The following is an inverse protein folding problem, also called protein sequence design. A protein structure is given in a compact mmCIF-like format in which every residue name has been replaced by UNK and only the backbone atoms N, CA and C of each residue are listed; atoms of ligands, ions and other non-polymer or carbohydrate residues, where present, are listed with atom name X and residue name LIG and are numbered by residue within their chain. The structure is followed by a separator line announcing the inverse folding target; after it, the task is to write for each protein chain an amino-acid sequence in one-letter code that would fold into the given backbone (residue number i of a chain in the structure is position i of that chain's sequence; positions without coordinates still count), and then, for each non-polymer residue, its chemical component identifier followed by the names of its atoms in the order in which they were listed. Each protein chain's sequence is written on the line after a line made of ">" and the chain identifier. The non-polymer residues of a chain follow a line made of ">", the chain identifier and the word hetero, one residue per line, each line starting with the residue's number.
data_IF_099787641807
#
_entry.id   IF_099787641807
#
_cell.length_a   1.000
_cell.length_b   1.000
_cell.length_c   1.000
_cell.angle_alpha   90.00
_cell.angle_beta   90.00
_cell.angle_gamma   90.00
#
_symmetry.space_group_name_H-M   'P 1'
#
loop_
_entity.id
_entity.type
_entity.pdbx_description
1 polymer ?
#
# COMPACT_ATOMS: atom_id res chain seq x y z
N UNK A 1 24.68 16.75 7.09
CA UNK A 1 24.12 14.86 7.17
C UNK A 1 22.58 14.90 6.27
N UNK A 2 22.98 14.48 5.55
CA UNK A 2 21.50 14.22 4.91
C UNK A 2 20.69 12.95 5.04
N UNK A 3 19.51 13.82 5.92
CA UNK A 3 18.29 12.57 5.98
C UNK A 3 18.32 12.25 4.43
N UNK A 4 17.80 10.76 4.47
CA UNK A 4 17.35 9.73 3.01
C UNK A 4 15.85 10.35 2.80
N UNK A 5 15.20 11.02 1.97
CA UNK A 5 13.92 11.54 1.72
C UNK A 5 13.66 9.67 1.45
N UNK A 6 12.61 9.32 1.86
CA UNK A 6 11.53 8.59 1.37
C UNK A 6 10.86 8.75 -0.19
N UNK A 7 11.46 7.82 -1.11
CA UNK A 7 11.13 7.89 -2.32
C UNK A 7 10.09 6.86 -2.64
N UNK A 8 8.52 7.83 -2.80
CA UNK A 8 7.13 7.56 -3.13
C UNK A 8 6.77 7.52 -4.50
N UNK A 9 6.42 6.53 -5.51
CA UNK A 9 5.87 6.65 -6.40
C UNK A 9 3.71 5.85 -6.06
N UNK A 10 3.12 6.94 -6.78
CA UNK A 10 1.51 6.82 -6.75
C UNK A 10 0.94 5.89 -7.57
N UNK A 11 0.51 5.59 -7.30
CA UNK A 11 -0.04 4.50 -8.64
C UNK A 11 -1.46 4.20 -7.94
N UNK A 12 -2.40 5.39 -9.31
CA UNK A 12 -3.75 5.35 -8.55
C UNK A 12 -4.70 5.65 -10.24
N UNK A 13 -5.63 5.18 -10.40
CA UNK A 13 -6.17 5.19 -11.23
C UNK A 13 -7.25 7.02 -12.15
N UNK A 14 -7.39 7.10 -10.52
CA UNK A 14 -8.28 8.83 -10.53
C UNK A 14 -7.08 9.61 -10.18
N UNK A 15 -7.29 10.17 -11.53
CA UNK A 15 -6.47 11.56 -11.46
C UNK A 15 -7.08 12.26 -10.67
N UNK A 16 -7.71 12.90 -9.92
CA UNK A 16 -8.32 13.64 -9.22
C UNK A 16 -7.44 13.06 -7.72
N UNK A 17 -7.70 12.41 -6.90
CA UNK A 17 -7.13 11.79 -6.22
C UNK A 17 -5.77 11.31 -6.03
N UNK A 18 -5.11 11.56 -7.00
CA UNK A 18 -4.02 11.03 -7.23
C UNK A 18 -3.00 12.54 -6.95
N UNK A 19 -3.44 13.28 -8.00
CA UNK A 19 -2.88 15.02 -7.75
C UNK A 19 -3.37 15.42 -6.03
N UNK A 20 -4.18 15.24 -5.53
CA UNK A 20 -4.54 15.38 -4.07
C UNK A 20 -3.70 14.91 -2.96
N UNK A 21 -3.33 13.89 -3.00
CA UNK A 21 -2.35 13.03 -2.55
C UNK A 21 -0.39 13.68 -3.03
N UNK A 22 -0.58 13.51 -3.94
CA UNK A 22 0.77 14.52 -4.57
C UNK A 22 1.17 15.86 -3.63
N UNK A 23 0.12 16.67 -3.87
CA UNK A 23 0.23 17.77 -3.10
C UNK A 23 0.06 17.88 -1.93
N UNK A 24 -0.46 17.14 -0.93
CA UNK A 24 -0.33 16.63 0.62
C UNK A 24 1.38 15.98 0.50
N UNK A 25 1.38 15.16 -0.23
CA UNK A 25 3.22 14.55 -0.20
C UNK A 25 4.21 15.40 -0.05
N UNK A 26 4.05 16.45 -0.78
CA UNK A 26 5.11 17.32 -1.14
C UNK A 26 5.18 17.91 0.01
N UNK A 27 4.25 18.55 0.69
CA UNK A 27 4.13 19.17 1.79
C UNK A 27 4.78 18.17 3.30
N UNK A 28 4.54 17.09 3.17
CA UNK A 28 5.21 15.77 4.52
C UNK A 28 6.61 15.91 4.26
N UNK A 29 7.41 16.12 5.54
CA UNK A 29 8.63 16.47 5.79
C UNK A 29 9.84 14.78 5.23
N UNK A 30 10.46 15.24 4.87
CA UNK A 30 11.23 13.78 4.64
C UNK A 30 10.50 12.51 3.56
N UNK A 31 9.62 13.18 2.76
CA UNK A 31 8.63 12.47 1.72
C UNK A 31 9.41 12.54 -0.12
N UNK A 32 9.21 12.28 -1.06
CA UNK A 32 9.42 12.89 -2.34
C UNK A 32 8.32 11.91 -2.89
N UNK A 33 8.10 12.19 -3.72
CA UNK A 33 7.16 11.59 -4.75
C UNK A 33 7.89 11.93 -6.20
N UNK A 34 8.59 10.66 -6.57
CA UNK A 34 9.34 10.41 -7.82
C UNK A 34 8.88 10.17 -8.91
N UNK A 35 7.06 9.89 -8.62
CA UNK A 35 6.69 9.87 -9.84
C UNK A 35 4.89 9.13 -9.80
N UNK A 36 4.39 9.02 -10.64
CA UNK A 36 3.01 8.52 -10.87
C UNK A 36 2.29 7.94 -12.12
N UNK A 37 1.39 6.80 -11.48
CA UNK A 37 1.30 5.94 -12.78
C UNK A 37 -0.41 5.63 -12.57
N UNK A 38 -0.87 5.24 -13.86
CA UNK A 38 -2.46 5.35 -13.62
C UNK A 38 -2.47 3.93 -13.85
N UNK A 39 -1.63 2.71 -13.95
CA UNK A 39 -1.99 1.38 -14.20
C UNK A 39 -0.97 0.80 -13.85
N UNK A 40 -1.27 -0.82 -13.33
CA UNK A 40 0.01 -1.68 -13.09
C UNK A 40 0.98 -2.10 -14.00
N UNK A 41 0.77 -1.79 -15.18
CA UNK A 41 1.87 -2.09 -16.22
C UNK A 41 2.25 -0.55 -15.80
N UNK A 42 2.04 0.68 -16.14
CA UNK A 42 2.79 1.69 -15.90
C UNK A 42 3.72 1.96 -15.07
N UNK A 43 2.95 1.32 -13.50
CA UNK A 43 4.01 1.21 -12.27
C UNK A 43 5.12 0.02 -12.48
N UNK A 44 4.90 -0.94 -13.03
CA UNK A 44 6.31 -2.06 -13.42
C UNK A 44 7.19 -1.09 -13.91
N UNK A 45 7.13 -0.31 -14.58
CA UNK A 45 7.89 0.05 -15.94
C UNK A 45 8.71 1.50 -14.97
N UNK A 46 8.01 1.95 -14.32
CA UNK A 46 8.40 2.96 -13.66
C UNK A 46 8.93 2.48 -11.91
N UNK A 47 8.92 1.54 -11.71
CA UNK A 47 9.72 0.84 -10.38
C UNK A 47 10.79 0.40 -11.37
N UNK A 48 10.96 -0.29 -12.25
CA UNK A 48 12.15 -0.26 -12.71
C UNK A 48 13.44 0.75 -12.97
N UNK A 49 12.99 1.50 -13.06
CA UNK A 49 13.41 3.03 -14.09
C UNK A 49 14.01 3.92 -12.44
N UNK A 50 12.90 4.26 -11.64
CA UNK A 50 12.93 4.99 -10.64
C UNK A 50 13.32 4.43 -9.46
N UNK A 51 13.42 2.95 -8.79
CA UNK A 51 13.71 2.34 -7.96
C UNK A 51 12.38 3.26 -6.48
N UNK A 52 11.76 3.09 -6.63
CA UNK A 52 11.20 3.57 -4.85
C UNK A 52 11.49 3.14 -3.82
N UNK A 53 10.84 3.60 -2.93
CA UNK A 53 11.40 3.10 -1.46
C UNK A 53 9.90 2.45 -1.54
N UNK A 54 9.14 3.27 -1.67
CA UNK A 54 7.38 2.72 -1.52
C UNK A 54 6.62 2.94 -2.16
N UNK A 55 5.73 2.12 -2.80
CA UNK A 55 4.35 2.36 -3.56
C UNK A 55 3.51 2.49 -3.34
N UNK A 56 2.49 3.72 -3.16
CA UNK A 56 1.22 3.29 -2.70
C UNK A 56 0.38 2.89 -3.66
N UNK A 57 0.12 2.00 -3.37
CA UNK A 57 -0.90 1.05 -4.81
C UNK A 57 -2.47 1.08 -4.53
N UNK A 58 -3.14 1.32 -5.60
CA UNK A 58 -4.58 1.53 -5.50
C UNK A 58 -4.91 0.30 -5.64
N UNK A 59 -5.46 -0.76 -4.81
CA UNK A 59 -6.40 -2.05 -5.54
C UNK A 59 -7.18 -1.67 -6.52
N UNK A 60 -8.07 -0.81 -6.62
CA UNK A 60 -8.86 -1.31 -7.64
C UNK A 60 -8.69 -0.42 -8.77
N UNK A 61 -8.25 -0.92 -9.96
CA UNK A 61 -7.30 -0.41 -10.93
C UNK A 61 -8.31 -1.41 -12.60
N UNK A 62 -8.38 -0.87 -13.35
CA UNK A 62 -8.58 -1.15 -14.90
C UNK A 62 -7.55 -2.19 -15.12
N UNK A 63 -7.08 -3.37 -15.93
CA UNK A 63 -6.52 -3.87 -16.25
C UNK A 63 -5.52 -4.77 -15.39
N UNK A 64 -4.67 -4.25 -14.87
CA UNK A 64 -4.05 -5.04 -14.18
C UNK A 64 -4.04 -4.43 -12.46
N UNK A 65 -5.01 -5.23 -11.69
CA UNK A 65 -5.05 -4.94 -10.61
C UNK A 65 -4.27 -4.61 -9.59
N UNK A 66 -4.00 -3.90 -8.36
CA UNK A 66 -2.92 -3.58 -7.82
C UNK A 66 -2.50 -4.69 -6.77
N UNK A 67 -3.42 -5.85 -6.39
CA UNK A 67 -2.98 -6.93 -5.83
C UNK A 67 -1.90 -8.15 -6.74
N UNK A 68 -2.64 -8.24 -8.25
CA UNK A 68 -1.83 -8.55 -9.21
C UNK A 68 -0.16 -7.34 -9.59
N UNK A 69 -0.38 -6.48 -9.74
CA UNK A 69 0.66 -5.88 -9.54
C UNK A 69 1.68 -5.55 -8.17
N UNK A 70 0.89 -5.87 -7.05
CA UNK A 70 2.15 -5.84 -6.01
C UNK A 70 3.07 -7.50 -6.11
N UNK A 71 2.05 -8.07 -6.23
CA UNK A 71 2.86 -9.18 -6.12
C UNK A 71 4.13 -9.87 -7.50
N UNK A 72 3.54 -9.03 -8.60
CA UNK A 72 5.07 -9.11 -9.39
C UNK A 72 5.86 -8.36 -9.01
N UNK A 73 5.32 -6.81 -8.53
CA UNK A 73 6.65 -5.83 -7.70
C UNK A 73 7.84 -6.74 -6.94
N UNK A 74 6.77 -7.19 -5.83
CA UNK A 74 7.21 -7.70 -4.76
C UNK A 74 7.94 -9.30 -5.43
N UNK A 75 7.94 -9.87 -6.17
CA UNK A 75 8.50 -10.76 -6.73
C UNK A 75 9.79 -10.47 -7.22
N UNK A 76 9.72 -9.19 -8.49
CA UNK A 76 11.02 -8.97 -9.41
C UNK A 76 11.87 -7.42 -8.30
N UNK A 77 10.76 -7.31 -7.32
CA UNK A 77 11.39 -5.95 -6.65
C UNK A 77 11.51 -5.95 -5.56
N UNK A 78 12.11 -6.92 -4.71
CA UNK A 78 11.88 -7.55 -3.31
C UNK A 78 11.61 -6.45 -1.93
N UNK A 79 12.68 -5.21 -2.43
CA UNK A 79 13.00 -4.19 -2.18
C UNK A 79 12.21 -2.94 -1.64
N UNK A 80 11.40 -2.89 -2.43
CA UNK A 80 10.25 -2.28 -2.81
C UNK A 80 9.13 -1.94 -1.93
N UNK A 81 8.97 -1.47 -1.17
CA UNK A 81 7.75 -1.69 -0.31
C UNK A 81 6.30 -1.13 -0.91
N UNK A 82 5.19 -2.01 -0.77
CA UNK A 82 4.13 -1.53 -1.72
C UNK A 82 2.73 -1.38 -0.16
N UNK A 83 2.80 -0.11 -0.02
CA UNK A 83 1.42 -0.08 0.60
C UNK A 83 0.04 -0.12 0.28
N UNK A 84 -0.78 -0.85 0.05
CA UNK A 84 -2.04 -0.90 -0.36
C UNK A 84 -3.03 0.32 -0.14
N UNK A 85 -3.75 1.03 -1.21
CA UNK A 85 -4.70 2.15 -0.67
C UNK A 85 -5.92 1.29 -1.04
N UNK A 86 -7.19 1.95 -0.66
CA UNK A 86 -8.26 1.69 -0.78
C UNK A 86 -9.52 2.74 -0.46
N UNK A 87 -10.58 2.81 -1.48
CA UNK A 87 -11.50 4.04 -1.51
C UNK A 87 -12.61 3.26 -0.08
N UNK A 88 -12.48 1.48 0.26
CA UNK A 88 -13.63 1.21 1.04
C UNK A 88 -12.85 -0.13 1.49
N UNK A 89 -13.27 -0.76 2.65
CA UNK A 89 -12.75 -1.68 3.28
C UNK A 89 -13.16 -3.27 2.67
N UNK A 90 -12.63 -3.91 1.56
CA UNK A 90 -12.94 -5.32 1.03
C UNK A 90 -11.96 -6.28 1.85
N UNK A 91 -12.66 -7.05 2.90
CA UNK A 91 -12.34 -7.88 3.84
C UNK A 91 -11.17 -8.88 2.68
N UNK A 92 -11.88 -9.63 1.90
CA UNK A 92 -10.77 -10.44 1.12
C UNK A 92 -9.70 -9.75 0.62
N UNK A 93 -9.68 -8.78 0.37
CA UNK A 93 -8.65 -7.60 -0.49
C UNK A 93 -7.95 -7.63 0.36
N UNK A 94 -8.28 -7.31 2.05
CA UNK A 94 -6.69 -7.39 2.93
C UNK A 94 -6.08 -8.72 2.49
N UNK A 95 -6.70 -9.44 3.00
CA UNK A 95 -5.84 -10.76 3.04
C UNK A 95 -4.75 -10.82 1.88
N UNK A 96 -5.40 -10.73 1.06
CA UNK A 96 -4.87 -10.96 -0.67
C UNK A 96 -3.85 -9.70 -0.45
N UNK A 97 -3.91 -9.10 -0.47
CA UNK A 97 -3.11 -7.63 -0.42
C UNK A 97 -1.71 -8.11 0.34
N UNK A 98 -2.05 -8.54 1.95
CA UNK A 98 -0.67 -9.16 2.24
C UNK A 98 -0.09 -9.85 1.90
N UNK A 99 -0.74 -11.41 1.45
CA UNK A 99 -0.41 -12.15 0.99
C UNK A 99 0.13 -11.78 -0.54
N UNK A 100 0.10 -10.97 -0.90
CA UNK A 100 0.93 -10.20 -2.24
C UNK A 100 2.12 -9.59 -1.88
N UNK A 101 2.74 -9.52 -0.98
CA UNK A 101 3.50 -9.01 -0.15
C UNK A 101 3.52 -7.61 -0.03
N UNK A 102 2.27 -7.26 0.49
CA UNK A 102 1.96 -5.30 0.75
C UNK A 102 2.34 -5.19 1.86
N UNK A 103 3.10 -4.53 2.17
CA UNK A 103 3.55 -3.69 3.71
C UNK A 103 2.90 -3.06 4.41
N UNK A 104 1.14 -3.46 3.99
CA UNK A 104 -0.12 -2.54 4.89
C UNK A 104 -1.20 -2.38 4.36
N UNK A 105 -1.75 -1.82 4.46
CA UNK A 105 -3.26 -1.70 4.17
C UNK A 105 -4.26 -0.30 4.67
N UNK A 106 -4.14 0.70 3.87
CA UNK A 106 -4.37 2.09 4.18
C UNK A 106 -5.63 2.59 3.19
N UNK A 107 -7.05 2.93 4.15
CA UNK A 107 -7.98 3.62 3.69
C UNK A 107 -7.53 4.79 2.64
N UNK A 108 -8.12 5.30 1.69
CA UNK A 108 -7.16 6.69 0.94
C UNK A 108 -8.19 7.98 1.77
N UNK A 109 -9.61 7.48 2.82
CA UNK A 109 -10.06 8.52 3.32
C UNK A 109 -9.32 8.59 4.84
N UNK A 110 -8.25 8.16 4.96
CA UNK A 110 -7.48 8.05 6.34
C UNK A 110 -6.53 10.07 6.37
N UNK A 111 -6.62 10.14 7.68
CA UNK A 111 -5.92 11.52 7.93
C UNK A 111 -4.49 11.67 7.20
N UNK A 112 -4.24 12.50 6.74
CA UNK A 112 -2.84 12.97 6.32
C UNK A 112 -1.69 12.84 7.01
N UNK A 113 -1.81 12.88 8.55
CA UNK A 113 -1.08 12.55 9.50
C UNK A 113 -0.48 11.21 9.43
N UNK A 114 -1.68 9.82 9.15
CA UNK A 114 -1.67 8.83 9.27
C UNK A 114 -0.74 7.75 8.37
N UNK A 115 -1.66 8.90 7.19
CA UNK A 115 -0.98 8.03 5.73
C UNK A 115 0.97 8.56 5.66
N UNK A 116 1.37 9.66 6.35
CA UNK A 116 2.42 9.58 6.65
C UNK A 116 3.57 8.65 7.37
N UNK A 117 2.73 8.29 8.40
CA UNK A 117 2.89 6.98 9.54
C UNK A 117 2.84 6.20 8.73
N UNK A 118 2.00 5.79 7.79
CA UNK A 118 1.84 4.76 7.48
C UNK A 118 3.20 4.30 6.08
N UNK A 119 3.45 5.61 5.65
CA UNK A 119 4.45 5.51 4.59
C UNK A 119 5.91 5.43 5.15
N UNK A 120 5.78 6.16 6.53
CA UNK A 120 7.45 5.69 6.99
C UNK A 120 7.37 4.41 7.51
N UNK A 121 6.57 4.09 8.49
CA UNK A 121 6.38 2.15 8.86
C UNK A 121 7.21 1.46 7.86
N UNK A 122 6.05 1.52 6.24
CA UNK A 122 6.50 0.76 5.01
C UNK A 122 7.75 0.70 4.83
N UNK A 123 8.27 2.08 4.61
CA UNK A 123 9.85 2.04 4.41
C UNK A 123 10.64 1.51 5.13
N UNK A 124 10.50 1.50 6.73
CA UNK A 124 10.57 0.49 7.87
C UNK A 124 10.87 -0.76 7.55
N UNK A 125 10.23 -1.36 6.68
CA UNK A 125 10.40 -2.74 6.72
C UNK A 125 9.06 -3.31 7.82
N UNK A 126 8.20 -2.17 8.62
CA UNK A 126 7.34 -2.80 9.01
C UNK A 126 5.82 -2.58 8.71
N UNK A 127 5.05 -3.88 9.21
CA UNK A 127 3.24 -3.77 8.67
C UNK A 127 2.94 -2.88 9.00
N UNK A 128 1.56 -2.31 8.58
CA UNK A 128 1.11 -0.68 9.03
C UNK A 128 -0.45 -1.56 8.54
N UNK A 129 -1.29 -1.52 9.94
CA UNK A 129 -2.50 -1.58 9.04
C UNK A 129 -3.34 -0.88 9.55
N UNK A 130 -4.71 -0.39 8.84
CA UNK A 130 -5.44 0.81 9.10
C UNK A 130 -6.56 0.28 10.47
N UNK A 131 -7.28 0.61 11.40
CA UNK A 131 -7.33 -0.33 12.37
C UNK A 131 -9.07 -1.19 12.09
N UNK A 132 -9.39 -1.14 10.52
CA UNK A 132 -10.56 -1.82 10.21
C UNK A 132 -9.66 -2.73 9.89
N UNK A 133 -8.80 -2.74 9.24
CA UNK A 133 -7.64 -4.13 8.47
C UNK A 133 -7.30 -4.71 9.53
N UNK A 134 -6.90 -4.01 10.45
CA UNK A 134 -6.13 -5.08 11.77
C UNK A 134 -7.29 -5.58 12.22
N UNK A 135 -8.10 -5.33 12.73
CA UNK A 135 -9.35 -5.98 13.12
C UNK A 135 -9.79 -7.26 12.66
N UNK A 136 -10.02 -7.18 11.09
CA UNK A 136 -10.26 -8.04 10.57
C UNK A 136 -9.01 -9.45 10.25
N UNK A 137 -7.99 -9.14 10.34
CA UNK A 137 -7.09 -9.71 10.03
C UNK A 137 -6.67 -10.30 11.58
N UNK A 138 -6.70 -9.79 12.87
CA UNK A 138 -7.18 -10.83 13.87
C UNK A 138 -7.75 -11.44 14.20
N UNK A 139 -8.91 -11.46 13.74
CA UNK A 139 -10.30 -12.35 13.49
C UNK A 139 -10.10 -13.37 12.55
N UNK A 140 -9.30 -13.19 11.31
CA UNK A 140 -8.61 -14.02 10.81
C UNK A 140 -7.80 -15.21 10.49
N UNK A 141 -6.43 -14.58 11.37
CA UNK A 141 -5.50 -15.33 12.33
C UNK A 141 -5.72 -15.75 13.52
N UNK A 142 -6.83 -15.35 14.10
CA UNK A 142 -7.53 -16.01 15.20
C UNK A 142 -7.41 -17.66 14.95
N UNK A 143 -6.55 -18.33 15.61
CA UNK A 143 -7.18 -20.13 15.85
C UNK A 143 -8.71 -19.64 15.88
N UNK A 144 -8.96 -20.01 14.83
CA UNK A 144 -10.84 -20.92 14.67
C UNK A 144 -10.70 -21.55 16.35
N UNK A 145 -11.45 -21.19 16.77
CA UNK A 145 -11.93 -22.43 17.80
C UNK A 145 -13.30 -22.87 17.05
N UNK A 146 -12.77 -23.59 16.99
CA UNK A 146 -13.80 -25.02 16.19
C UNK A 146 -14.57 -25.10 17.56
N UNK A 147 -15.92 -24.69 17.19
CA UNK A 147 -16.81 -24.98 17.90
C UNK A 147 -16.76 -26.38 18.88
N UNK A 148 -16.95 -26.71 20.21
CA UNK A 148 -16.49 -26.95 21.10
C UNK A 148 -17.25 -28.33 20.42
N UNK A 149 -17.07 -29.91 20.06
CA UNK A 149 -17.78 -30.89 19.53
C UNK A 149 -18.64 -30.88 20.67
N UNK A 150 -20.51 -30.66 20.41
CA UNK A 150 -20.94 -30.83 21.56
C UNK A 150 -21.31 -32.38 22.37
N UNK A 151 -20.90 -32.18 23.15
CA UNK A 151 -20.71 -33.41 24.27
C UNK A 151 -21.93 -34.63 23.46
#
# INVERSE_FOLDING_TARGET
>A
MSSTSIRVLLVDDHELIRQGLIIFLKTAAGMTVVGEAGDGCEAMELVQRLRPDVVLMDLVMPGMDGIAATRLLKTEHPEVEVLALTSYIDEEKVLDALSAGAAGYVMKDVSPAELVRAIRAAAAGQVYLSPAAAAYLANHVRPRREPEPSP
#
